data_IF_094476588404
#
_entry.id   IF_094476588404
#
_cell.length_a   1.000
_cell.length_b   1.000
_cell.length_c   1.000
_cell.angle_alpha   90.00
_cell.angle_beta   90.00
_cell.angle_gamma   90.00
#
_symmetry.space_group_name_H-M   'P 1'
#
loop_
_entity.id
_entity.type
_entity.pdbx_description
1 polymer ?
#
# COMPACT_ATOMS: atom_id res chain seq x y z
N UNK A 1 4.00 -27.77 -24.47
CA UNK A 1 5.29 -26.68 -24.90
C UNK A 1 4.29 -25.13 -24.83
N UNK A 2 3.49 -24.85 -25.64
CA UNK A 2 2.57 -23.64 -25.26
C UNK A 2 2.17 -23.15 -23.94
N UNK A 3 1.46 -24.20 -23.41
CA UNK A 3 1.10 -23.78 -21.73
C UNK A 3 2.21 -22.68 -20.89
N UNK A 4 3.35 -23.74 -20.91
CA UNK A 4 4.08 -23.30 -20.14
C UNK A 4 4.79 -21.44 -20.72
N UNK A 5 5.01 -21.67 -22.09
CA UNK A 5 5.15 -19.68 -22.37
C UNK A 5 4.25 -19.04 -22.17
N UNK A 6 2.85 -19.11 -22.02
CA UNK A 6 2.02 -18.47 -21.38
C UNK A 6 1.90 -17.88 -20.13
N UNK A 7 2.33 -19.57 -19.64
CA UNK A 7 2.07 -19.20 -18.26
C UNK A 7 3.82 -18.25 -17.51
N UNK A 8 4.75 -18.31 -18.50
CA UNK A 8 5.86 -17.59 -18.32
C UNK A 8 5.57 -15.90 -18.23
N UNK A 9 4.91 -15.98 -19.20
CA UNK A 9 4.19 -13.93 -19.96
C UNK A 9 3.24 -13.85 -18.48
N UNK A 10 2.26 -14.57 -17.79
CA UNK A 10 1.31 -14.39 -16.57
C UNK A 10 2.17 -14.09 -15.55
N UNK A 11 3.87 -14.68 -15.43
CA UNK A 11 4.59 -14.58 -14.60
C UNK A 11 5.15 -13.36 -14.46
N UNK A 12 5.74 -12.85 -15.58
CA UNK A 12 6.09 -11.97 -16.02
C UNK A 12 5.33 -10.76 -15.98
N UNK A 13 4.02 -10.87 -15.87
CA UNK A 13 3.44 -9.45 -16.12
C UNK A 13 2.77 -9.37 -14.82
N UNK A 14 2.28 -10.70 -13.57
CA UNK A 14 2.91 -9.91 -12.25
C UNK A 14 3.88 -9.72 -11.66
N UNK A 15 4.85 -9.83 -11.65
CA UNK A 15 5.94 -9.41 -11.32
C UNK A 15 6.21 -7.76 -11.62
N UNK A 16 5.89 -7.85 -12.85
CA UNK A 16 5.75 -6.22 -13.59
C UNK A 16 4.85 -5.30 -12.86
N UNK A 17 3.85 -5.89 -12.25
CA UNK A 17 2.12 -5.20 -11.84
C UNK A 17 3.29 -4.94 -10.12
N UNK A 18 3.48 -6.11 -9.82
CA UNK A 18 4.42 -5.35 -8.58
C UNK A 18 4.84 -4.43 -8.47
N UNK A 19 5.95 -4.79 -9.54
CA UNK A 19 7.04 -3.38 -9.89
C UNK A 19 5.94 -2.38 -9.76
N UNK A 20 5.16 -1.86 -10.59
CA UNK A 20 4.18 -0.64 -10.84
C UNK A 20 3.69 -0.15 -9.61
N UNK A 21 3.54 -1.23 -8.68
CA UNK A 21 2.88 -0.65 -7.64
C UNK A 21 3.71 0.28 -6.62
N UNK A 22 4.87 -0.41 -6.43
CA UNK A 22 5.83 -0.25 -5.62
C UNK A 22 6.73 1.20 -6.41
N UNK A 23 6.46 1.42 -7.68
CA UNK A 23 7.43 2.85 -8.17
C UNK A 23 6.03 3.69 -8.04
N UNK A 24 4.47 3.50 -8.09
CA UNK A 24 3.42 4.16 -7.66
C UNK A 24 3.39 4.65 -6.36
N UNK A 25 4.02 3.75 -5.21
CA UNK A 25 4.38 4.16 -4.01
C UNK A 25 5.10 5.29 -4.07
N UNK A 26 6.22 5.28 -4.79
CA UNK A 26 7.28 5.79 -4.12
C UNK A 26 7.05 7.33 -5.07
N UNK A 27 6.00 7.14 -6.33
CA UNK A 27 6.83 8.26 -7.05
C UNK A 27 5.04 9.17 -6.45
N UNK A 28 3.88 8.95 -5.75
CA UNK A 28 3.53 9.51 -4.89
C UNK A 28 4.02 10.25 -3.60
N UNK A 29 5.53 9.76 -2.94
CA UNK A 29 5.92 9.90 -2.03
C UNK A 29 6.84 11.69 -2.65
N UNK A 30 7.59 11.13 -3.79
CA UNK A 30 8.33 12.33 -4.88
C UNK A 30 7.78 13.82 -4.67
N UNK A 31 6.19 13.52 -5.35
CA UNK A 31 5.51 14.10 -5.67
C UNK A 31 5.30 15.08 -4.11
N UNK A 32 4.66 14.51 -3.01
CA UNK A 32 4.34 15.01 -1.61
C UNK A 32 6.17 15.56 -1.05
N UNK A 33 6.78 15.17 -1.35
CA UNK A 33 7.96 16.15 -0.81
C UNK A 33 8.36 17.27 -1.54
N UNK A 34 8.15 17.32 -2.88
CA UNK A 34 8.16 18.69 -3.84
C UNK A 34 7.01 19.70 -3.51
N UNK A 35 5.98 19.01 -3.36
CA UNK A 35 5.35 20.04 -2.85
C UNK A 35 5.63 20.76 -1.18
N UNK A 36 6.06 19.88 -0.62
CA UNK A 36 6.48 20.37 0.87
C UNK A 36 7.82 21.08 1.04
N UNK A 37 8.34 21.13 -0.09
CA UNK A 37 9.47 21.91 0.70
C UNK A 37 10.49 21.66 1.11
N UNK A 38 10.53 20.17 1.75
CA UNK A 38 11.69 19.63 2.70
C UNK A 38 12.85 18.83 1.89
N UNK A 39 13.94 18.93 2.50
CA UNK A 39 14.83 18.37 1.66
C UNK A 39 14.50 16.91 1.27
N UNK A 40 15.31 16.43 0.02
CA UNK A 40 15.00 15.42 -0.53
C UNK A 40 16.38 14.55 0.54
N UNK A 41 15.90 13.71 0.95
CA UNK A 41 16.89 12.95 1.60
C UNK A 41 16.80 11.66 0.77
N UNK A 42 17.55 10.66 1.22
CA UNK A 42 17.93 9.79 0.45
C UNK A 42 17.22 8.52 0.92
N UNK A 43 16.77 8.25 1.98
CA UNK A 43 15.86 7.69 2.92
C UNK A 43 14.99 7.27 2.26
N UNK A 44 14.07 8.45 1.26
CA UNK A 44 13.28 7.54 0.68
C UNK A 44 13.38 6.41 -0.72
N UNK A 45 14.00 6.54 -1.24
CA UNK A 45 14.92 5.55 -2.06
C UNK A 45 15.44 4.34 -1.69
N UNK A 46 15.79 4.34 -0.59
CA UNK A 46 16.56 3.35 0.36
C UNK A 46 15.63 2.78 1.01
N UNK A 47 14.29 2.99 1.17
CA UNK A 47 12.94 2.22 1.99
C UNK A 47 12.46 1.66 0.49
N UNK A 48 12.37 2.32 -1.18
CA UNK A 48 12.17 1.51 -2.09
C UNK A 48 12.51 0.26 -2.32
N UNK A 49 14.48 0.30 -2.35
CA UNK A 49 15.12 -0.86 -2.52
C UNK A 49 14.76 -2.22 -1.49
N UNK A 50 14.41 -1.74 -0.23
CA UNK A 50 14.35 -2.29 0.56
C UNK A 50 12.77 -3.40 0.65
N UNK A 51 11.79 -2.41 0.24
CA UNK A 51 10.67 -3.26 -0.01
C UNK A 51 10.80 -3.93 -1.72
N UNK A 52 11.56 -3.39 -2.41
CA UNK A 52 11.72 -4.16 -3.43
C UNK A 52 12.39 -5.63 -3.31
N UNK A 53 12.97 -5.33 -2.48
CA UNK A 53 14.39 -7.18 -1.91
C UNK A 53 12.99 -8.03 -1.57
N UNK A 54 12.25 -7.40 -0.31
CA UNK A 54 11.46 -8.00 0.19
C UNK A 54 10.53 -8.64 -0.56
N UNK A 55 9.86 -7.85 -1.59
CA UNK A 55 8.46 -8.07 -1.87
C UNK A 55 8.62 -9.25 -3.25
N UNK A 56 10.07 -9.03 -3.76
CA UNK A 56 10.74 -10.14 -4.76
C UNK A 56 11.00 -11.48 -4.10
N UNK A 57 11.94 -11.29 -3.17
CA UNK A 57 11.95 -12.26 -2.45
C UNK A 57 10.61 -13.66 -2.30
N UNK A 58 9.86 -12.45 -1.44
CA UNK A 58 8.29 -12.98 -1.17
C UNK A 58 7.94 -14.40 -2.39
N UNK A 59 8.09 -13.01 -3.65
CA UNK A 59 7.37 -13.22 -5.08
C UNK A 59 8.09 -14.72 -6.01
N UNK A 60 9.02 -14.89 -5.48
CA UNK A 60 9.84 -16.07 -6.05
C UNK A 60 9.73 -17.48 -5.28
N UNK A 61 9.70 -17.07 -3.71
CA UNK A 61 9.57 -18.48 -2.90
C UNK A 61 7.75 -18.65 -3.24
N UNK A 62 6.78 -17.50 -3.77
CA UNK A 62 5.51 -18.01 -4.00
C UNK A 62 5.38 -18.61 -5.52
N UNK A 63 6.10 -18.47 -6.40
CA UNK A 63 6.62 -18.80 -8.19
C UNK A 63 7.13 -19.94 -8.00
N UNK A 64 7.78 -20.77 -7.06
CA UNK A 64 8.38 -21.82 -6.74
C UNK A 64 7.59 -22.92 -5.94
N UNK A 65 6.64 -22.23 -5.40
CA UNK A 65 5.38 -23.28 -5.00
C UNK A 65 4.37 -23.59 -6.29
N UNK A 66 4.18 -22.21 -7.27
CA UNK A 66 3.11 -22.48 -8.19
C UNK A 66 4.22 -23.32 -8.81
N UNK A 67 5.34 -23.65 -9.58
CA UNK A 67 5.99 -23.91 -9.86
C UNK A 67 5.88 -25.63 -9.77
N UNK A 68 6.17 -26.04 -8.37
CA UNK A 68 6.33 -27.22 -7.91
C UNK A 68 4.76 -27.83 -8.15
N UNK A 69 3.62 -27.33 -7.78
CA UNK A 69 2.25 -27.81 -8.11
C UNK A 69 2.08 -27.58 -9.03
N UNK A 70 2.36 -26.97 -10.49
CA UNK A 70 2.50 -27.13 -11.96
C UNK A 70 2.91 -28.67 -12.38
N UNK A 71 3.87 -28.55 -11.36
CA UNK A 71 4.68 -29.58 -12.22
C UNK A 71 4.22 -30.99 -11.79
N UNK A 72 3.33 -31.03 -10.81
CA UNK A 72 2.49 -31.96 -10.30
C UNK A 72 1.53 -32.23 -11.61
N UNK A 73 0.60 -31.06 -11.52
CA UNK A 73 -0.20 -30.95 -12.85
C UNK A 73 0.13 -31.65 -13.96
N UNK A 74 1.72 -31.11 -14.57
CA UNK A 74 1.92 -31.28 -15.82
C UNK A 74 1.92 -33.06 -15.84
N UNK A 75 2.67 -34.05 -14.67
CA UNK A 75 3.10 -34.92 -14.71
C UNK A 75 1.38 -35.53 -14.59
N UNK A 76 0.48 -35.53 -14.06
CA UNK A 76 -0.79 -36.25 -13.77
C UNK A 76 -1.41 -35.92 -14.76
N UNK A 77 -1.09 -35.11 -15.94
CA UNK A 77 -1.82 -34.60 -17.20
C UNK A 77 -1.30 -35.83 -18.33
N UNK A 78 0.45 -35.99 -17.74
CA UNK A 78 1.13 -36.54 -18.73
C UNK A 78 0.51 -38.19 -18.89
N UNK A 79 0.67 -39.05 -17.90
CA UNK A 79 0.13 -39.98 -17.11
C UNK A 79 -1.40 -40.79 -17.09
N UNK A 80 -1.87 -39.93 -16.58
CA UNK A 80 -2.91 -40.18 -16.01
C UNK A 80 -4.48 -39.39 -16.59
N UNK A 81 -4.25 -38.84 -17.75
CA UNK A 81 -5.23 -37.95 -18.71
C UNK A 81 -6.08 -36.91 -17.53
N UNK A 82 -5.61 -36.80 -16.65
CA UNK A 82 -6.53 -35.53 -15.74
C UNK A 82 -6.34 -33.97 -16.61
N UNK A 83 -7.58 -33.59 -16.94
CA UNK A 83 -7.24 -31.77 -16.97
C UNK A 83 -7.32 -31.38 -16.24
N UNK A 84 -6.73 -31.06 -15.11
CA UNK A 84 -6.54 -30.18 -13.81
C UNK A 84 -5.98 -28.44 -14.76
N UNK A 85 -5.83 -27.80 -13.70
CA UNK A 85 -5.98 -26.03 -14.35
C UNK A 85 -4.54 -25.59 -13.64
N UNK A 86 -3.73 -25.28 -15.12
CA UNK A 86 -2.62 -24.93 -14.99
C UNK A 86 -2.26 -23.60 -14.89
N UNK A 87 -2.14 -22.76 -13.58
CA UNK A 87 -2.36 -21.06 -13.24
C UNK A 87 -1.91 -21.37 -12.09
N UNK A 88 -0.64 -20.03 -12.09
CA UNK A 88 0.16 -19.58 -10.90
C UNK A 88 -0.83 -18.78 -10.22
N UNK A 89 -1.54 -19.59 -9.22
CA UNK A 89 -2.64 -19.07 -8.42
C UNK A 89 -1.93 -18.75 -7.23
N UNK A 90 -0.95 -18.98 -6.47
CA UNK A 90 -0.19 -18.42 -5.03
C UNK A 90 0.31 -17.61 -5.10
N UNK A 91 0.91 -17.75 -6.51
CA UNK A 91 1.51 -16.21 -6.88
C UNK A 91 0.78 -14.88 -6.85
N UNK A 92 -0.08 -15.32 -7.92
CA UNK A 92 -0.81 -14.18 -7.85
C UNK A 92 -1.77 -13.56 -7.22
N UNK A 93 -2.51 -14.56 -5.81
CA UNK A 93 -3.12 -14.06 -4.72
C UNK A 93 -1.86 -13.05 -3.99
N UNK A 94 -0.52 -13.67 -3.74
CA UNK A 94 0.87 -12.76 -3.23
C UNK A 94 0.95 -11.46 -3.84
N UNK A 95 0.81 -11.67 -5.14
CA UNK A 95 1.01 -10.02 -6.17
C UNK A 95 0.04 -9.25 -5.70
N UNK A 96 -1.53 -9.81 -5.43
CA UNK A 96 -2.51 -8.88 -4.91
C UNK A 96 -2.24 -8.29 -3.82
N UNK A 97 -1.85 -9.13 -2.75
CA UNK A 97 -1.92 -8.96 -1.59
C UNK A 97 -0.73 -8.02 -1.18
N UNK A 98 0.06 -7.72 -1.93
CA UNK A 98 1.72 -6.64 -2.12
C UNK A 98 0.82 -5.77 -2.47
N UNK A 99 0.19 -5.86 -3.88
CA UNK A 99 -0.73 -4.72 -4.26
C UNK A 99 -1.53 -3.73 -3.50
N UNK A 100 -2.47 -4.44 -2.92
CA UNK A 100 -3.16 -3.58 -1.53
C UNK A 100 -1.93 -3.00 -0.58
N UNK A 101 -1.31 -3.91 -0.20
CA UNK A 101 -0.32 -3.04 1.20
C UNK A 101 0.62 -1.71 0.51
N UNK A 102 0.71 -1.70 -0.85
CA UNK A 102 0.61 -0.36 -1.49
C UNK A 102 -0.15 0.63 -1.46
N UNK A 103 -0.90 0.50 -2.19
CA UNK A 103 -2.33 0.77 -2.43
C UNK A 103 -2.70 1.87 -1.35
N UNK A 104 -2.68 0.84 0.18
CA UNK A 104 -2.78 1.24 1.39
C UNK A 104 -1.88 2.53 1.97
N UNK A 105 -1.00 2.18 1.72
CA UNK A 105 0.45 2.96 1.98
C UNK A 105 0.30 4.56 1.37
N UNK A 106 -0.51 4.24 0.43
CA UNK A 106 -0.45 5.96 -0.45
C UNK A 106 -1.84 6.74 -0.05
N UNK A 107 -2.71 5.65 0.69
CA UNK A 107 -3.85 6.48 1.08
C UNK A 107 -2.92 7.06 2.59
N UNK A 108 -2.85 6.22 3.25
CA UNK A 108 -1.97 6.74 4.56
C UNK A 108 -1.21 7.92 4.13
N UNK A 109 -0.71 8.20 3.19
CA UNK A 109 0.81 9.60 2.87
C UNK A 109 -0.63 10.51 2.89
N UNK A 110 -1.82 10.03 2.06
CA UNK A 110 -2.34 11.32 1.40
C UNK A 110 -3.34 12.12 2.91
N UNK A 111 -4.17 11.47 3.70
CA UNK A 111 -4.62 11.46 4.87
C UNK A 111 -3.50 12.03 5.63
N UNK A 112 -1.90 12.15 5.69
CA UNK A 112 -1.58 12.66 6.68
C UNK A 112 -0.62 14.00 5.96
N UNK A 113 -1.11 14.00 5.04
CA UNK A 113 -0.59 15.57 4.07
C UNK A 113 -2.15 16.39 4.69
N UNK A 114 -2.91 16.08 4.27
CA UNK A 114 -4.27 17.06 4.66
C UNK A 114 -4.11 17.22 5.96
N UNK A 115 -3.68 16.17 6.74
CA UNK A 115 -3.85 16.51 8.71
C UNK A 115 -2.71 17.52 8.87
N UNK A 116 -1.47 17.44 8.29
CA UNK A 116 -0.69 18.21 8.47
C UNK A 116 -0.26 19.65 7.93
N UNK A 117 -1.23 19.80 6.93
CA UNK A 117 -1.57 21.08 6.32
C UNK A 117 -2.93 21.30 6.93
N UNK A 118 -4.02 21.42 7.44
CA UNK A 118 -4.76 21.85 8.59
C UNK A 118 -4.04 22.47 10.06
N UNK A 119 -2.98 21.54 10.77
CA UNK A 119 -2.57 21.87 11.61
C UNK A 119 -1.42 22.91 11.27
N UNK A 120 -0.66 23.49 10.21
CA UNK A 120 -0.27 24.47 9.56
C UNK A 120 -1.03 25.26 9.30
N UNK A 121 -2.13 25.84 9.35
CA UNK A 121 -3.35 26.62 8.58
C UNK A 121 -3.58 27.24 10.14
N UNK A 122 -4.15 26.36 11.27
CA UNK A 122 -4.18 26.92 12.51
C UNK A 122 -3.39 27.30 13.40
N UNK A 123 -1.73 26.82 13.29
CA UNK A 123 -0.73 27.89 13.54
C UNK A 123 -0.11 28.97 13.21
N UNK A 124 -0.92 29.06 11.92
CA UNK A 124 -0.33 30.50 11.00
C UNK A 124 -1.60 31.28 11.79
N UNK A 125 -2.84 30.74 11.78
CA UNK A 125 -3.95 31.38 12.24
C UNK A 125 -3.57 32.64 13.48
N UNK A 126 -3.50 31.70 14.34
CA UNK A 126 -2.83 31.86 15.98
C UNK A 126 -1.43 32.90 15.99
N UNK A 127 -0.56 32.98 15.06
CA UNK A 127 0.68 33.77 14.73
C UNK A 127 0.35 35.02 13.78
N UNK A 128 -0.94 34.98 13.45
CA UNK A 128 -1.19 36.04 12.23
C UNK A 128 -2.17 37.06 13.49
N UNK A 129 -3.06 36.62 14.33
CA UNK A 129 -3.89 36.98 15.30
C UNK A 129 -3.50 36.94 16.36
N UNK A 130 -2.21 37.20 17.29
CA UNK A 130 -1.65 37.39 18.39
C UNK A 130 -2.54 37.98 19.40
N UNK A 131 -3.54 39.28 18.96
CA UNK A 131 -4.03 40.10 19.66
C UNK A 131 -5.06 39.05 20.26
N UNK A 132 -5.38 38.00 19.99
CA UNK A 132 -6.79 37.15 20.42
C UNK A 132 -6.79 36.39 20.71
N UNK A 133 -5.61 35.26 21.49
CA UNK A 133 -5.04 34.24 21.20
C UNK A 133 -5.56 33.26 22.57
N UNK A 134 -6.53 34.02 23.16
CA UNK A 134 -7.13 33.20 24.01
C UNK A 134 -8.37 32.62 23.34
N UNK A 135 -9.24 33.64 22.84
CA UNK A 135 -10.57 32.63 22.49
C UNK A 135 -10.55 31.96 21.28
N UNK A 136 -9.44 32.12 20.06
CA UNK A 136 -9.33 31.28 19.42
C UNK A 136 -8.52 29.83 19.39
N UNK A 137 -8.11 30.28 20.83
CA UNK A 137 -7.39 28.33 21.38
C UNK A 137 -8.95 27.76 22.18
N UNK A 138 -9.52 28.22 22.60
CA UNK A 138 -10.69 27.92 23.37
C UNK A 138 -11.91 27.07 22.39
N UNK A 139 -12.25 27.96 21.51
CA UNK A 139 -13.19 27.67 20.32
C UNK A 139 -12.63 26.37 19.55
N UNK A 140 -11.29 26.30 19.17
CA UNK A 140 -10.18 25.06 18.88
C UNK A 140 -10.17 23.85 19.48
N UNK A 141 -9.85 23.95 20.94
CA UNK A 141 -10.00 22.98 21.83
C UNK A 141 -11.59 22.56 22.10
N UNK A 142 -12.72 23.57 22.33
CA UNK A 142 -13.70 23.02 22.49
C UNK A 142 -14.61 22.27 20.77
N UNK A 143 -14.17 22.72 19.93
CA UNK A 143 -14.50 21.92 18.63
C UNK A 143 -13.89 20.43 18.56
N UNK A 144 -12.54 20.00 19.35
CA UNK A 144 -11.94 19.14 18.94
C UNK A 144 -12.68 18.06 20.71
N UNK A 145 -13.04 18.84 21.61
CA UNK A 145 -13.69 18.13 22.31
C UNK A 145 -15.37 17.90 21.83
N UNK A 146 -16.04 18.79 21.38
CA UNK A 146 -17.47 18.16 20.77
C UNK A 146 -17.21 17.09 19.62
N UNK A 147 -16.13 16.89 19.01
CA UNK A 147 -16.34 16.10 17.96
C UNK A 147 -15.77 14.55 18.62
N UNK A 148 -15.36 14.88 20.28
CA UNK A 148 -14.88 13.29 20.89
C UNK A 148 -15.98 12.82 21.82
N UNK A 149 -16.99 14.02 21.50
CA UNK A 149 -18.33 13.54 22.11
C UNK A 149 -19.07 12.96 21.30
N UNK A 150 -19.70 13.61 20.01
CA UNK A 150 -20.24 13.16 19.16
C UNK A 150 -19.83 11.53 18.19
N UNK A 151 -19.16 10.95 19.09
CA UNK A 151 -19.12 9.53 17.65
C UNK A 151 -19.82 8.78 18.63
N UNK A 152 -20.56 7.71 17.99
CA UNK A 152 -21.72 7.31 18.44
C UNK A 152 -21.10 5.63 19.30
N UNK A 153 -21.32 5.66 20.48
CA UNK A 153 -20.96 4.89 20.58
C UNK A 153 -21.62 3.74 20.15
N UNK A 154 -21.60 2.93 19.05
CA UNK A 154 -22.11 1.82 18.80
C UNK A 154 -21.46 0.82 18.49
N UNK A 155 -20.63 -0.24 19.16
CA UNK A 155 -21.03 -1.57 19.29
C UNK A 155 -20.13 -2.12 20.60
N UNK A 156 -21.05 -2.08 21.20
CA UNK A 156 -21.21 -3.43 22.65
C UNK A 156 -22.41 -3.69 23.03
N UNK A 157 -22.50 -4.80 22.93
CA UNK A 157 -23.56 -6.02 23.26
C UNK A 157 -24.78 -6.31 22.64
N UNK A 158 -25.30 -6.84 21.85
CA UNK A 158 -25.97 -7.66 21.81
C UNK A 158 -26.14 -9.34 22.08
N UNK A 159 -25.94 -9.94 22.85
CA UNK A 159 -26.57 -11.19 23.66
C UNK A 159 -25.89 -12.60 22.29
#
# INVERSE_FOLDING_TARGET
MEKIFVTLWIVFGIYLLVMIAILADLWSGIRKAKSMNVTRTSYGYRRTITKISQYYNLLIALTVADALQMSAVWYSEQYYEYKIIFFPFVTLLGALMLCLIEVKSIYEKAEDKVRLDSAGQVVGKIITNRDDLGEIVKSVVDYMNEKKENTPNNEKNTL
#
